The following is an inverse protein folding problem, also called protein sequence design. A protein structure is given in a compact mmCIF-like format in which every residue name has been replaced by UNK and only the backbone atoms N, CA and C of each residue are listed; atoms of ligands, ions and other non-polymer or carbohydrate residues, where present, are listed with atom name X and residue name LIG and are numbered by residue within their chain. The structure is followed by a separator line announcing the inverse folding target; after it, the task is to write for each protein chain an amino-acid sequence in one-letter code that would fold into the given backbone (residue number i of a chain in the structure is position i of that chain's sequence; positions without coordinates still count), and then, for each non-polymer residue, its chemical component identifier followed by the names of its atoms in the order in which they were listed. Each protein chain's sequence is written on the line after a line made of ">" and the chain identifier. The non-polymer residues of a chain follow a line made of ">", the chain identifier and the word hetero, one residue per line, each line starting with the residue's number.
data_IF_188647135099
#
_entry.id   IF_188647135099
#
_cell.length_a   1.000
_cell.length_b   1.000
_cell.length_c   1.000
_cell.angle_alpha   90.00
_cell.angle_beta   90.00
_cell.angle_gamma   90.00
#
_symmetry.space_group_name_H-M   'P 1'
#
loop_
_entity.id
_entity.type
_entity.pdbx_description
1 polymer ?
#
# COMPACT_ATOMS: atom_id res chain seq x y z
N UNK A 1 -20.75 -2.36 22.14
CA UNK A 1 -20.74 -2.81 22.05
C UNK A 1 -20.57 -2.67 21.41
N UNK A 2 -20.89 -2.70 20.95
CA UNK A 2 -20.62 -2.40 20.62
C UNK A 2 -20.27 -1.82 19.69
N UNK A 3 -19.95 -1.90 19.37
CA UNK A 3 -20.10 -1.68 19.17
C UNK A 3 -19.82 -1.33 17.88
N UNK A 4 -19.66 -1.21 17.60
CA UNK A 4 -19.62 -1.25 17.18
C UNK A 4 -19.80 -1.19 16.30
N UNK A 5 -19.74 -1.10 16.12
CA UNK A 5 -19.53 -1.33 15.53
C UNK A 5 -19.16 -1.12 14.47
N UNK A 6 -19.39 -1.11 14.59
CA UNK A 6 -19.09 -1.14 13.91
C UNK A 6 -19.25 -2.09 13.71
N UNK A 7 -19.42 -1.96 13.52
CA UNK A 7 -19.46 -2.20 13.18
C UNK A 7 -19.27 -2.85 12.42
N UNK A 8 -19.43 -2.53 12.28
CA UNK A 8 -19.12 -2.54 11.30
C UNK A 8 -19.08 -3.54 9.95
N UNK A 9 -19.55 -3.12 9.38
CA UNK A 9 -19.59 -3.47 7.84
C UNK A 9 -18.72 -4.27 7.17
N UNK A 10 -17.58 -2.89 7.47
CA UNK A 10 -16.21 -3.53 7.17
C UNK A 10 -15.27 -3.85 8.16
N UNK A 11 -14.39 -4.47 7.75
CA UNK A 11 -13.17 -4.85 8.79
C UNK A 11 -12.19 -3.99 8.29
N UNK A 12 -11.69 -3.19 9.50
CA UNK A 12 -10.69 -2.58 9.39
C UNK A 12 -9.28 -2.93 10.06
N UNK A 13 -8.19 -3.26 9.62
CA UNK A 13 -7.02 -3.33 10.52
C UNK A 13 -5.92 -2.62 10.38
N UNK A 14 -6.03 -1.89 11.78
CA UNK A 14 -5.25 -1.19 11.91
C UNK A 14 -3.31 -1.76 12.63
N UNK A 15 -2.62 -1.73 11.95
CA UNK A 15 -1.75 -2.91 12.17
C UNK A 15 -0.55 -1.66 12.09
N UNK A 16 -0.44 -0.89 10.96
CA UNK A 16 0.87 -0.35 10.99
C UNK A 16 1.83 -0.88 10.39
N UNK A 17 1.54 -1.69 9.22
CA UNK A 17 1.99 -2.61 8.19
C UNK A 17 3.07 -1.51 7.74
N UNK A 18 4.73 -1.87 7.05
CA UNK A 18 5.64 -1.36 6.69
C UNK A 18 4.93 -1.80 5.17
N UNK A 19 5.65 -0.53 4.34
CA UNK A 19 4.54 -0.76 3.21
C UNK A 19 5.76 0.55 2.27
N UNK A 20 5.36 -0.49 1.14
CA UNK A 20 6.24 1.08 -0.15
C UNK A 20 5.51 1.73 -1.18
N UNK A 21 5.13 2.31 -1.65
CA UNK A 21 5.01 3.25 -3.00
C UNK A 21 5.69 3.25 -3.93
N UNK A 22 5.45 2.50 -4.57
CA UNK A 22 6.31 2.55 -6.28
C UNK A 22 5.64 2.90 -7.69
N UNK A 23 7.04 4.13 -8.03
CA UNK A 23 6.74 4.74 -9.41
C UNK A 23 7.67 4.68 -10.24
N UNK A 24 7.46 5.29 -11.25
CA UNK A 24 8.68 5.05 -12.02
C UNK A 24 9.18 6.19 -11.73
N UNK A 25 10.58 6.20 -11.05
CA UNK A 25 11.55 6.99 -10.92
C UNK A 25 11.44 6.96 -8.92
N UNK A 26 10.32 6.68 -8.21
CA UNK A 26 10.04 6.92 -7.37
C UNK A 26 9.92 5.46 -6.37
N UNK A 27 10.40 5.20 -5.15
CA UNK A 27 10.13 4.32 -3.94
C UNK A 27 10.13 5.06 -2.65
N UNK A 28 9.04 5.06 -2.08
CA UNK A 28 8.62 6.32 -1.14
C UNK A 28 8.49 4.79 0.07
N UNK A 29 8.92 4.93 1.20
CA UNK A 29 8.71 3.89 2.26
C UNK A 29 7.11 4.63 2.72
N UNK A 30 6.44 3.91 3.65
CA UNK A 30 5.08 4.39 3.99
C UNK A 30 4.75 3.39 5.23
N UNK A 31 3.98 3.35 5.87
CA UNK A 31 3.23 2.43 7.04
C UNK A 31 1.94 2.65 6.52
N UNK A 32 1.59 1.10 6.97
CA UNK A 32 -0.03 1.14 5.87
C UNK A 32 -1.27 0.79 7.45
N UNK A 33 -1.29 2.24 7.37
CA UNK A 33 -2.06 2.13 8.86
C UNK A 33 -3.52 1.90 9.23
N UNK A 34 -4.02 1.93 8.55
CA UNK A 34 -5.68 1.19 8.12
C UNK A 34 -6.16 0.46 6.99
N UNK A 35 -6.79 -0.73 6.52
CA UNK A 35 -7.40 -1.00 5.53
C UNK A 35 -8.42 -1.20 5.95
N UNK A 36 -9.47 -0.98 4.51
CA UNK A 36 -10.69 -1.62 4.50
C UNK A 36 -10.65 -2.22 3.05
N UNK A 37 -12.09 -2.83 2.98
CA UNK A 37 -12.41 -3.47 1.59
C UNK A 37 -12.53 -2.21 0.56
N UNK A 38 -13.00 -0.80 0.91
CA UNK A 38 -12.85 0.57 0.00
C UNK A 38 -11.66 0.77 -0.57
N UNK A 39 -10.25 0.31 0.74
CA UNK A 39 -9.28 1.55 0.55
C UNK A 39 -8.08 1.49 1.86
N UNK A 40 -6.95 2.09 1.76
CA UNK A 40 -6.25 1.82 2.67
C UNK A 40 -5.52 3.12 2.88
N UNK A 41 -5.48 3.30 4.48
CA UNK A 41 -4.87 4.75 4.49
C UNK A 41 -3.34 4.36 4.78
N UNK A 42 -2.53 5.32 4.55
CA UNK A 42 -0.79 4.93 4.44
C UNK A 42 -0.86 6.69 5.02
N UNK A 43 0.24 6.40 6.24
CA UNK A 43 1.40 7.32 6.49
C UNK A 43 2.83 7.33 6.12
N UNK A 44 3.09 8.37 4.96
CA UNK A 44 4.25 8.30 3.96
C UNK A 44 5.47 8.93 5.55
N UNK A 45 6.61 8.61 4.94
CA UNK A 45 7.96 8.96 5.50
C UNK A 45 8.36 10.34 5.05
N UNK A 46 7.67 10.80 4.46
CA UNK A 46 8.34 12.65 4.15
C UNK A 46 7.23 13.30 2.87
N UNK A 47 6.52 14.07 3.21
CA UNK A 47 5.53 15.23 2.57
C UNK A 47 5.91 15.45 1.00
N UNK A 48 6.39 14.24 0.17
CA UNK A 48 5.92 14.35 -0.85
C UNK A 48 4.87 13.83 -1.93
N UNK A 49 5.19 14.88 -2.72
CA UNK A 49 3.59 15.08 -4.24
C UNK A 49 3.59 13.59 -4.60
N UNK A 50 2.83 12.71 -4.96
CA UNK A 50 2.52 11.62 -5.48
C UNK A 50 1.56 11.83 -6.52
N UNK A 51 2.08 10.50 -7.75
CA UNK A 51 0.97 10.74 -8.75
C UNK A 51 0.08 10.35 -8.26
N UNK A 52 -1.49 10.23 -9.65
CA UNK A 52 -2.46 9.72 -9.40
C UNK A 52 -2.73 8.16 -8.92
N UNK A 53 -1.39 7.59 -9.58
CA UNK A 53 -1.42 6.42 -9.51
C UNK A 53 -0.44 5.74 -9.18
N UNK A 54 -0.37 4.65 -8.18
CA UNK A 54 0.99 3.87 -7.50
C UNK A 54 1.06 2.66 -7.51
N UNK A 55 1.93 2.18 -7.35
CA UNK A 55 1.67 0.44 -6.95
C UNK A 55 2.01 0.55 -5.42
N UNK A 56 1.26 0.11 -4.44
CA UNK A 56 1.69 0.02 -2.82
C UNK A 56 1.37 -1.98 -2.90
N UNK A 57 2.99 -1.96 -2.08
CA UNK A 57 3.76 -3.13 -1.58
C UNK A 57 3.24 -3.19 -0.56
N UNK A 58 2.72 -4.11 0.31
CA UNK A 58 2.60 -4.40 1.47
C UNK A 58 3.82 -5.76 2.07
N UNK A 59 4.87 -5.11 2.42
CA UNK A 59 6.37 -5.56 2.49
C UNK A 59 6.41 -7.43 3.17
N UNK A 60 5.51 -7.20 4.37
CA UNK A 60 4.73 -8.37 5.09
C UNK A 60 4.42 -9.54 4.31
N UNK A 61 3.74 -9.00 3.61
CA UNK A 61 2.85 -9.94 3.00
C UNK A 61 3.54 -10.25 1.41
N UNK A 62 4.66 -9.38 0.99
CA UNK A 62 5.21 -9.38 -0.13
C UNK A 62 4.08 -9.58 -1.23
N UNK A 63 3.26 -8.67 -1.85
CA UNK A 63 2.44 -7.99 -2.45
C UNK A 63 2.37 -6.86 -2.67
N UNK A 64 1.91 -6.33 -4.16
CA UNK A 64 1.66 -5.67 -4.67
C UNK A 64 0.37 -5.21 -5.33
N UNK A 65 -0.45 -4.16 -5.09
CA UNK A 65 -1.44 -3.76 -6.03
C UNK A 65 -1.29 -2.32 -6.16
N UNK A 66 -2.48 -2.23 -7.68
CA UNK A 66 -2.46 -0.87 -8.25
C UNK A 66 -3.20 0.00 -6.96
N UNK A 67 -3.27 1.16 -7.26
CA UNK A 67 -4.08 1.52 -6.40
C UNK A 67 -4.28 3.49 -6.57
N UNK A 68 -5.15 4.32 -6.67
CA UNK A 68 -5.13 5.44 -6.83
C UNK A 68 -5.35 6.57 -5.82
N UNK A 69 -4.93 7.28 -5.49
CA UNK A 69 -4.69 8.01 -4.11
C UNK A 69 -5.89 9.02 -4.80
N UNK A 70 -6.90 8.27 -3.66
CA UNK A 70 -7.93 9.79 -3.07
C UNK A 70 -8.17 10.84 -2.39
N UNK A 71 -6.79 10.83 -1.66
CA UNK A 71 -6.87 12.29 -1.17
C UNK A 71 -5.39 12.39 -0.35
N UNK A 72 -5.28 13.70 -0.08
CA UNK A 72 -4.05 13.73 0.46
C UNK A 72 -3.97 14.60 2.05
N UNK A 73 -3.13 14.80 2.82
CA UNK A 73 -3.47 15.75 3.85
C UNK A 73 -1.84 15.37 3.81
N UNK A 74 -1.17 16.56 4.27
CA UNK A 74 0.36 16.35 5.07
C UNK A 74 0.86 14.89 4.49
N UNK A 75 1.58 14.12 5.53
CA UNK A 75 2.35 12.63 5.45
C UNK A 75 1.14 11.82 5.26
N UNK A 76 0.00 11.87 5.17
CA UNK A 76 -0.96 11.22 4.90
C UNK A 76 -1.85 10.62 3.70
N UNK A 77 -2.17 9.64 3.06
CA UNK A 77 -2.80 9.79 2.14
C UNK A 77 -3.97 8.40 2.11
N UNK A 78 -4.57 8.59 1.30
CA UNK A 78 -5.91 7.64 1.44
C UNK A 78 -5.95 7.13 -0.16
N UNK A 79 -5.49 5.64 -0.45
CA UNK A 79 -5.58 5.17 -1.61
C UNK A 79 -6.77 4.07 -1.87
N UNK A 80 -7.25 4.49 -2.61
CA UNK A 80 -7.96 3.29 -3.88
C UNK A 80 -7.92 2.11 -4.17
N UNK A 81 -7.86 0.84 -3.72
CA UNK A 81 -6.88 -0.28 -4.86
C UNK A 81 -8.25 -0.59 -6.06
N UNK A 82 -7.05 -0.48 -7.22
CA UNK A 82 -7.99 -0.33 -8.35
C UNK A 82 -7.49 -1.85 -9.26
N UNK A 83 -7.72 -2.88 -8.40
CA UNK A 83 -6.44 -4.24 -9.12
C UNK A 83 -6.84 -5.01 -8.02
N UNK A 84 -6.21 -6.82 -8.36
CA UNK A 84 -6.24 -7.56 -7.47
C UNK A 84 -4.82 -7.32 -6.97
N UNK A 85 -4.30 -7.54 -5.70
CA UNK A 85 -3.04 -7.66 -5.38
C UNK A 85 -2.14 -9.07 -6.02
N UNK A 86 -0.87 -8.56 -6.55
CA UNK A 86 -0.51 -9.92 -7.05
C UNK A 86 0.98 -10.38 -5.42
N UNK A 87 1.36 -11.53 -5.96
CA UNK A 87 2.33 -11.98 -5.04
C UNK A 87 3.54 -11.52 -5.84
N UNK A 88 4.44 -11.10 -5.17
CA UNK A 88 6.30 -10.61 -5.53
C UNK A 88 6.89 -11.82 -4.87
N UNK A 89 6.56 -13.23 -4.44
CA UNK A 89 7.16 -14.29 -4.43
C UNK A 89 7.20 -15.00 -5.54
N UNK A 90 8.35 -15.67 -5.51
CA UNK A 90 8.98 -16.82 -6.88
C UNK A 90 8.91 -15.94 -8.13
N UNK A 91 8.69 -16.35 -9.33
CA UNK A 91 8.73 -15.94 -10.41
C UNK A 91 7.30 -14.52 -10.60
N UNK A 92 7.79 -13.59 -11.15
CA UNK A 92 7.11 -12.33 -11.68
C UNK A 92 7.09 -12.04 -12.75
N UNK A 93 5.71 -11.72 -13.49
CA UNK A 93 5.90 -11.20 -14.41
C UNK A 93 6.43 -9.55 -14.54
N UNK A 94 7.19 -9.58 -15.75
CA UNK A 94 7.93 -8.27 -15.92
C UNK A 94 7.65 -7.20 -15.72
N UNK A 95 6.63 -6.94 -15.17
CA UNK A 95 5.44 -5.66 -14.87
C UNK A 95 6.19 -5.35 -13.77
N UNK A 96 5.88 -6.48 -13.11
CA UNK A 96 6.33 -6.70 -11.42
C UNK A 96 7.36 -6.22 -11.17
N UNK A 97 8.79 -6.51 -12.23
CA UNK A 97 10.03 -6.71 -11.70
C UNK A 97 10.49 -5.75 -10.53
N UNK A 98 10.37 -4.29 -11.25
CA UNK A 98 10.52 -3.62 -10.41
C UNK A 98 10.08 -3.28 -8.75
N UNK A 99 8.57 -3.73 -9.04
CA UNK A 99 8.56 -4.01 -7.32
C UNK A 99 8.86 -4.98 -6.33
N UNK A 100 9.23 -6.12 -7.08
CA UNK A 100 9.93 -6.92 -6.34
C UNK A 100 11.68 -6.49 -5.79
N UNK A 101 12.49 -6.38 -7.09
CA UNK A 101 13.52 -5.53 -6.74
C UNK A 101 13.29 -4.25 -5.60
N UNK A 102 12.02 -3.51 -5.62
CA UNK A 102 12.14 -2.34 -4.72
C UNK A 102 11.67 -2.95 -3.10
N UNK A 103 11.20 -4.38 -3.08
CA UNK A 103 11.04 -5.03 -2.02
C UNK A 103 12.19 -5.91 -1.59
N UNK A 104 13.14 -6.11 -2.54
CA UNK A 104 13.98 -6.69 -1.67
C UNK A 104 14.69 -5.67 -1.33
N UNK A 105 14.94 -4.61 -2.04
CA UNK A 105 15.95 -3.27 -1.16
C UNK A 105 15.41 -3.00 0.06
N UNK A 106 14.01 -3.23 0.20
CA UNK A 106 13.77 -2.30 1.13
C UNK A 106 13.94 -3.57 2.91
N UNK A 107 14.32 -5.10 2.44
CA UNK A 107 14.37 -5.95 3.44
C UNK A 107 13.26 -7.45 3.29
N UNK A 108 12.38 -7.23 2.45
CA UNK A 108 10.99 -7.97 2.45
C UNK A 108 11.36 -8.92 1.72
N UNK A 109 11.04 -10.40 1.77
CA UNK A 109 11.32 -11.77 1.39
C UNK A 109 10.43 -12.03 -0.01
#
# INVERSE_FOLDING_TARGET
>A
MDRPEDRRLETRSSANVRGLIVTPGLELPCLIVDQSNSGVRLRLDRNLALPNRILLIDIAQATAVEAEVAWRKGQEAGVKRTGAASSLRGLVPSRLAAARAALIRAGGR
#
